data_IF_040386806747
#
_entry.id   IF_040386806747
#
_cell.length_a   1.000
_cell.length_b   1.000
_cell.length_c   1.000
_cell.angle_alpha   90.00
_cell.angle_beta   90.00
_cell.angle_gamma   90.00
#
_symmetry.space_group_name_H-M   'P 1'
#
loop_
_entity.id
_entity.type
_entity.pdbx_description
1 polymer ?
#
# COMPACT_ATOMS: atom_id res chain seq x y z
N UNK A 1 31.98 -22.52 11.85
CA UNK A 1 32.49 -23.30 10.25
C UNK A 1 33.95 -23.02 9.96
N UNK A 2 34.60 -23.22 10.36
CA UNK A 2 36.02 -23.01 10.01
C UNK A 2 36.69 -24.32 10.50
N UNK A 3 36.14 -25.47 10.97
CA UNK A 3 36.41 -26.67 11.21
C UNK A 3 36.51 -27.74 10.31
N UNK A 4 36.37 -27.75 8.88
CA UNK A 4 36.19 -28.48 8.22
C UNK A 4 37.26 -28.72 7.56
N UNK A 5 37.93 -29.83 7.44
CA UNK A 5 39.84 -29.58 6.24
C UNK A 5 39.53 -29.92 4.62
N UNK A 6 38.30 -30.14 4.26
CA UNK A 6 37.96 -29.99 3.26
C UNK A 6 37.45 -28.96 2.35
N UNK A 7 37.24 -27.60 2.78
CA UNK A 7 36.95 -26.33 2.44
C UNK A 7 37.90 -25.90 1.68
N UNK A 8 37.62 -25.67 0.42
CA UNK A 8 38.59 -25.62 -0.68
C UNK A 8 38.26 -23.70 -0.93
N UNK A 9 39.59 -23.34 -0.79
CA UNK A 9 39.81 -21.71 -0.68
C UNK A 9 40.41 -20.97 -1.82
N UNK A 10 39.71 -21.77 -3.17
CA UNK A 10 39.74 -21.51 -4.18
C UNK A 10 38.70 -20.16 -4.50
N UNK A 11 38.42 -19.62 -5.81
CA UNK A 11 37.69 -18.55 -5.97
C UNK A 11 36.61 -19.44 -6.02
N UNK A 12 35.54 -18.55 -5.18
CA UNK A 12 34.08 -19.72 -4.95
C UNK A 12 33.39 -19.34 -6.45
N UNK A 13 33.47 -18.43 -7.46
CA UNK A 13 33.26 -18.76 -8.48
C UNK A 13 34.05 -18.05 -9.74
N UNK A 14 33.94 -19.00 -10.91
CA UNK A 14 34.70 -19.36 -12.01
C UNK A 14 33.78 -18.47 -12.87
N UNK A 15 33.72 -17.39 -13.37
CA UNK A 15 32.66 -16.69 -14.89
C UNK A 15 33.76 -16.44 -15.72
N UNK A 16 33.63 -16.21 -16.63
CA UNK A 16 33.59 -15.88 -18.10
C UNK A 16 33.38 -14.35 -17.92
N UNK A 17 34.66 -13.65 -18.53
CA UNK A 17 34.56 -12.34 -18.35
C UNK A 17 33.32 -11.24 -18.64
N UNK A 18 32.69 -10.94 -17.95
CA UNK A 18 31.77 -9.72 -18.26
C UNK A 18 31.86 -8.75 -19.76
N UNK A 19 32.16 -9.45 -20.75
CA UNK A 19 31.79 -8.72 -21.96
C UNK A 19 30.27 -8.51 -22.33
N UNK A 20 30.11 -7.17 -22.32
CA UNK A 20 28.66 -6.36 -22.12
C UNK A 20 27.89 -6.43 -23.64
N UNK A 21 27.87 -7.64 -24.14
CA UNK A 21 27.38 -8.28 -25.62
C UNK A 21 25.96 -7.72 -25.64
N UNK A 22 25.55 -7.22 -24.92
CA UNK A 22 24.25 -6.64 -25.68
C UNK A 22 24.23 -4.75 -25.04
N UNK A 23 25.01 -3.96 -25.64
CA UNK A 23 25.28 -2.80 -25.42
C UNK A 23 24.52 -2.04 -26.70
N UNK A 24 23.30 -1.97 -26.08
CA UNK A 24 22.35 -1.01 -27.35
C UNK A 24 21.21 -2.27 -27.59
N UNK A 25 20.34 -2.67 -27.00
CA UNK A 25 18.78 -3.12 -27.53
C UNK A 25 18.83 -1.74 -28.39
N UNK A 26 19.04 -1.93 -29.79
CA UNK A 26 19.07 -1.31 -31.26
C UNK A 26 16.99 -1.43 -31.16
N UNK A 27 17.02 -0.24 -30.70
CA UNK A 27 14.95 0.00 -30.87
C UNK A 27 14.67 -0.97 -31.93
N UNK A 28 13.40 -1.94 -31.59
CA UNK A 28 13.43 -2.82 -32.74
C UNK A 28 13.20 -2.18 -34.01
N UNK A 29 13.93 -2.38 -35.20
CA UNK A 29 13.60 -2.14 -36.80
C UNK A 29 11.95 -2.31 -36.93
N UNK A 30 11.55 -0.85 -36.44
CA UNK A 30 9.62 -1.35 -36.80
C UNK A 30 10.30 -1.39 -38.24
N UNK A 31 10.00 -2.08 -38.64
CA UNK A 31 9.99 -2.31 -40.54
C UNK A 31 9.26 -1.33 -40.82
N UNK A 32 9.96 -0.62 -42.21
CA UNK A 32 9.84 1.15 -42.04
C UNK A 32 8.24 1.26 -42.42
N UNK A 33 7.43 1.85 -42.36
CA UNK A 33 6.11 1.87 -42.78
C UNK A 33 5.90 1.95 -44.19
N UNK A 34 5.36 0.79 -44.48
CA UNK A 34 5.24 0.28 -46.16
C UNK A 34 4.12 1.24 -46.50
N UNK A 35 4.82 2.10 -47.77
CA UNK A 35 4.20 2.85 -48.69
C UNK A 35 2.47 2.68 -48.68
N UNK A 36 2.32 0.87 -49.27
CA UNK A 36 0.62 0.09 -49.42
C UNK A 36 -0.08 0.38 -47.85
N UNK A 37 0.39 0.18 -46.73
CA UNK A 37 -0.16 0.70 -45.36
C UNK A 37 -0.50 1.48 -44.68
N UNK A 38 -1.86 2.03 -44.77
CA UNK A 38 -2.44 3.10 -43.86
C UNK A 38 -2.08 3.41 -42.66
N UNK A 39 -1.22 3.28 -42.12
CA UNK A 39 -0.88 4.02 -40.64
C UNK A 39 -1.62 5.06 -39.83
N UNK A 40 -2.97 4.49 -39.58
CA UNK A 40 -3.92 5.29 -38.89
C UNK A 40 -3.42 5.43 -37.43
N UNK A 41 -2.86 6.40 -37.09
CA UNK A 41 -2.58 6.78 -35.65
C UNK A 41 -3.71 6.48 -34.46
N UNK A 42 -4.22 5.82 -33.82
CA UNK A 42 -5.54 5.40 -33.16
C UNK A 42 -5.58 6.28 -31.89
N UNK A 43 -6.16 7.37 -31.83
CA UNK A 43 -6.56 8.29 -31.11
C UNK A 43 -7.60 7.78 -30.32
N UNK A 44 -7.52 7.16 -29.16
CA UNK A 44 -8.86 7.01 -28.31
C UNK A 44 -9.93 7.98 -27.59
N UNK A 45 -9.18 9.11 -27.47
CA UNK A 45 -10.18 10.22 -27.16
C UNK A 45 -10.74 10.79 -28.45
N UNK A 46 -10.37 11.19 -29.64
CA UNK A 46 -11.13 11.38 -30.48
C UNK A 46 -11.99 10.38 -31.05
N UNK A 47 -11.56 9.11 -30.70
CA UNK A 47 -12.82 8.42 -31.11
C UNK A 47 -13.65 7.88 -29.98
N UNK A 48 -13.30 8.31 -29.00
CA UNK A 48 -14.39 8.35 -27.81
C UNK A 48 -15.52 9.84 -28.00
N UNK A 49 -14.76 11.32 -28.37
CA UNK A 49 -16.03 12.07 -28.94
C UNK A 49 -16.68 11.61 -30.32
N UNK A 50 -16.55 11.11 -31.07
CA UNK A 50 -16.93 11.20 -32.25
C UNK A 50 -17.92 9.99 -31.79
N UNK A 51 -17.88 9.16 -31.01
CA UNK A 51 -19.17 7.94 -31.00
C UNK A 51 -20.34 8.26 -29.56
N UNK A 52 -19.55 8.83 -28.66
CA UNK A 52 -20.65 9.39 -27.59
C UNK A 52 -21.70 10.03 -27.84
N UNK A 53 -21.83 10.48 -29.32
CA UNK A 53 -23.51 10.96 -29.41
C UNK A 53 -23.99 9.99 -30.18
N UNK A 54 -23.51 8.73 -30.58
CA UNK A 54 -23.87 8.13 -31.94
C UNK A 54 -24.77 6.69 -31.01
N UNK A 55 -25.64 6.49 -31.02
CA UNK A 55 -26.61 5.87 -30.67
C UNK A 55 -27.39 4.34 -31.44
N UNK A 56 -27.04 3.37 -31.22
CA UNK A 56 -27.37 2.71 -31.54
C UNK A 56 -28.71 1.98 -31.45
N UNK A 57 -30.25 2.62 -32.67
CA UNK A 57 -31.48 2.54 -32.42
C UNK A 57 -31.93 1.20 -33.40
N UNK A 58 -32.64 0.89 -32.89
CA UNK A 58 -33.26 -0.80 -33.17
C UNK A 58 -33.57 -1.78 -33.03
N UNK A 59 -33.74 -2.98 -33.09
CA UNK A 59 -33.84 -4.34 -33.21
C UNK A 59 -32.34 -4.73 -32.53
N UNK A 60 -31.74 -4.12 -31.63
CA UNK A 60 -30.14 -4.50 -31.67
C UNK A 60 -29.97 -6.48 -31.86
N UNK A 61 -30.64 -6.81 -30.77
CA UNK A 61 -30.62 -8.20 -30.87
C UNK A 61 -31.09 -9.48 -31.96
N UNK A 62 -31.62 -8.18 -32.92
CA UNK A 62 -32.80 -9.25 -33.90
C UNK A 62 -31.99 -9.36 -34.95
N UNK A 63 -30.40 -9.68 -35.37
CA UNK A 63 -29.55 -10.41 -35.93
C UNK A 63 -30.16 -11.35 -36.93
N UNK A 64 -30.93 -11.55 -37.57
CA UNK A 64 -31.00 -13.08 -37.89
C UNK A 64 -30.01 -13.42 -39.74
N UNK A 65 -29.24 -14.25 -38.72
CA UNK A 65 -28.25 -15.12 -39.95
C UNK A 65 -28.80 -16.64 -40.49
N UNK A 66 -29.89 -16.74 -40.48
CA UNK A 66 -30.41 -18.02 -40.86
C UNK A 66 -31.00 -17.95 -42.37
N UNK A 67 -30.81 -16.82 -42.99
CA UNK A 67 -30.41 -16.70 -44.45
C UNK A 67 -31.83 -16.69 -44.95
N UNK A 68 -33.41 -16.63 -44.78
CA UNK A 68 -34.29 -17.23 -44.69
C UNK A 68 -35.01 -15.82 -45.69
N UNK A 69 -35.00 -16.54 -47.05
CA UNK A 69 -35.86 -15.15 -48.06
C UNK A 69 -36.62 -14.48 -48.07
N UNK A 70 -37.36 -15.57 -47.08
CA UNK A 70 -39.11 -15.41 -46.31
C UNK A 70 -39.04 -13.93 -45.69
N UNK A 71 -38.40 -13.51 -45.02
CA UNK A 71 -38.20 -12.44 -44.58
C UNK A 71 -38.21 -11.14 -45.02
N UNK A 72 -38.93 -10.11 -45.24
CA UNK A 72 -39.48 -8.95 -46.02
C UNK A 72 -38.27 -7.50 -45.45
N UNK A 73 -37.20 -8.06 -44.21
CA UNK A 73 -36.41 -7.06 -44.37
C UNK A 73 -35.06 -7.70 -44.80
N UNK A 74 -34.47 -9.01 -45.57
CA UNK A 74 -33.87 -8.91 -46.22
C UNK A 74 -33.05 -8.19 -46.81
N UNK A 75 -31.77 -7.16 -46.40
CA UNK A 75 -31.00 -6.32 -46.81
C UNK A 75 -31.27 -5.02 -46.48
N UNK A 76 -32.32 -4.60 -45.50
CA UNK A 76 -32.74 -3.66 -44.45
C UNK A 76 -32.01 -3.95 -43.09
N UNK A 77 -30.41 -3.20 -43.12
CA UNK A 77 -30.37 -2.91 -41.59
C UNK A 77 -31.46 -2.67 -40.80
N UNK A 78 -31.72 -3.44 -39.52
CA UNK A 78 -32.66 -3.42 -38.22
C UNK A 78 -32.36 -2.05 -37.68
N UNK A 79 -31.20 -1.80 -38.00
CA UNK A 79 -30.68 -0.83 -36.71
C UNK A 79 -29.90 -0.06 -38.02
N UNK A 80 -30.27 1.47 -36.95
CA UNK A 80 -29.73 3.04 -37.43
C UNK A 80 -29.04 3.38 -36.39
N UNK A 81 -27.85 4.01 -36.68
CA UNK A 81 -27.06 4.97 -35.89
C UNK A 81 -27.85 6.43 -35.67
N UNK A 82 -28.26 7.05 -34.39
CA UNK A 82 -28.71 7.87 -34.38
C UNK A 82 -28.11 8.79 -33.74
N UNK A 83 -27.94 9.63 -34.31
CA UNK A 83 -26.46 11.08 -33.30
C UNK A 83 -27.81 12.04 -32.54
N UNK A 84 -27.60 11.86 -30.99
CA UNK A 84 -28.46 12.40 -30.85
C UNK A 84 -28.34 13.62 -29.94
N UNK A 85 -28.76 14.49 -30.92
CA UNK A 85 -28.32 15.98 -30.58
C UNK A 85 -29.51 16.41 -29.76
N UNK A 86 -29.10 17.44 -28.37
CA UNK A 86 -30.00 17.58 -27.52
C UNK A 86 -30.48 18.64 -27.60
N UNK A 87 -32.27 18.77 -27.58
CA UNK A 87 -33.69 19.33 -27.94
C UNK A 87 -32.52 21.04 -26.85
N UNK A 88 -33.16 22.00 -27.69
CA UNK A 88 -33.36 23.01 -26.85
C UNK A 88 -33.28 23.06 -25.52
N UNK A 89 -34.64 22.55 -25.46
CA UNK A 89 -35.54 22.71 -23.67
C UNK A 89 -34.34 21.59 -22.88
N UNK A 90 -34.02 20.47 -23.15
CA UNK A 90 -33.01 19.54 -22.83
C UNK A 90 -31.33 20.31 -22.59
N UNK A 91 -30.91 20.96 -23.56
CA UNK A 91 -29.96 21.90 -23.27
C UNK A 91 -29.95 22.96 -22.09
N UNK A 92 -31.24 23.46 -22.31
CA UNK A 92 -31.41 24.21 -21.46
C UNK A 92 -31.69 23.68 -19.69
N UNK A 93 -31.92 22.63 -19.44
CA UNK A 93 -32.21 21.62 -17.97
C UNK A 93 -30.83 21.50 -17.81
N UNK A 94 -29.87 20.52 -18.73
CA UNK A 94 -28.69 20.48 -18.59
C UNK A 94 -27.82 22.02 -18.36
N UNK A 95 -27.81 23.01 -19.14
CA UNK A 95 -27.13 24.26 -18.44
C UNK A 95 -27.87 24.61 -17.52
N UNK A 96 -28.91 24.13 -16.85
CA UNK A 96 -29.52 25.13 -15.78
C UNK A 96 -28.59 24.14 -14.50
N UNK A 97 -28.46 23.01 -15.05
CA UNK A 97 -28.33 21.79 -13.62
C UNK A 97 -26.64 22.35 -13.79
N UNK A 98 -25.64 22.67 -14.81
CA UNK A 98 -24.58 22.76 -14.94
C UNK A 98 -24.53 24.00 -13.89
N UNK A 99 -24.79 25.24 -14.17
CA UNK A 99 -24.79 26.08 -13.43
C UNK A 99 -25.37 26.15 -12.11
N UNK A 100 -26.20 25.28 -11.44
CA UNK A 100 -26.82 25.10 -10.23
C UNK A 100 -25.20 23.87 -9.19
N UNK A 101 -24.30 23.37 -10.24
CA UNK A 101 -23.25 22.30 -9.52
C UNK A 101 -22.62 23.44 -9.80
N UNK A 102 -22.33 24.43 -10.66
CA UNK A 102 -21.30 25.71 -10.33
C UNK A 102 -21.44 26.37 -9.29
N UNK A 103 -22.50 26.95 -9.05
CA UNK A 103 -23.37 27.44 -7.94
C UNK A 103 -22.74 26.81 -6.58
N UNK A 104 -23.44 25.17 -6.68
CA UNK A 104 -22.75 24.45 -5.30
C UNK A 104 -21.07 24.19 -5.36
N UNK A 105 -20.43 24.85 -6.14
CA UNK A 105 -18.93 24.93 -5.77
C UNK A 105 -18.49 25.90 -5.22
N UNK A 106 -19.01 27.18 -5.84
CA UNK A 106 -18.59 27.87 -5.45
C UNK A 106 -18.97 28.53 -4.08
N UNK A 107 -20.44 27.95 -3.44
CA UNK A 107 -20.77 27.92 -2.10
C UNK A 107 -19.63 26.94 -1.27
N UNK A 108 -18.99 25.82 -1.58
CA UNK A 108 -18.42 24.80 -1.57
C UNK A 108 -16.83 25.50 -1.06
N UNK A 109 -16.75 26.33 -2.16
CA UNK A 109 -15.00 27.22 -2.04
C UNK A 109 -15.48 28.68 -0.93
N UNK A 110 -16.72 29.33 -0.97
CA UNK A 110 -16.93 30.36 0.01
C UNK A 110 -16.54 29.44 1.27
N UNK A 111 -17.12 28.09 1.52
CA UNK A 111 -17.61 27.73 3.11
C UNK A 111 -16.00 26.64 3.00
N UNK A 112 -15.57 26.80 2.46
CA UNK A 112 -14.07 26.83 2.59
C UNK A 112 -12.95 27.73 2.95
N UNK A 113 -13.37 28.63 2.73
CA UNK A 113 -12.63 30.09 2.63
C UNK A 113 -13.45 30.53 4.12
N UNK A 114 -14.57 30.05 4.94
CA UNK A 114 -15.14 31.25 5.48
C UNK A 114 -14.45 29.68 7.19
N UNK A 115 -14.29 28.66 6.59
CA UNK A 115 -13.66 27.70 7.63
C UNK A 115 -11.71 28.38 8.00
N UNK A 116 -11.48 28.59 6.44
CA UNK A 116 -9.60 29.07 6.66
C UNK A 116 -10.16 30.12 7.30
N UNK A 117 -10.86 31.15 6.88
CA UNK A 117 -10.95 32.36 8.19
C UNK A 117 -11.14 32.10 9.45
N UNK A 118 -12.10 31.30 9.94
CA UNK A 118 -12.47 30.89 11.43
C UNK A 118 -11.27 30.13 12.34
N UNK A 119 -10.40 29.45 11.52
CA UNK A 119 -9.29 28.68 11.53
C UNK A 119 -8.02 30.35 11.84
N UNK A 120 -8.04 30.59 10.98
CA UNK A 120 -7.17 31.76 11.17
C UNK A 120 -6.94 32.80 12.70
N UNK A 121 -8.78 32.86 12.15
CA UNK A 121 -8.83 33.74 13.48
C UNK A 121 -8.85 33.26 15.35
N UNK A 122 -9.01 31.88 15.04
CA UNK A 122 -8.91 30.97 16.16
C UNK A 122 -7.22 30.45 16.57
N UNK A 123 -6.25 30.56 15.41
CA UNK A 123 -5.34 30.55 15.07
C UNK A 123 -4.30 32.30 16.21
N UNK A 124 -4.78 32.90 14.93
CA UNK A 124 -4.45 34.84 15.80
C UNK A 124 -4.67 34.85 17.26
N UNK A 125 -5.95 34.63 17.95
CA UNK A 125 -6.88 34.22 18.87
C UNK A 125 -5.91 33.42 20.04
N UNK A 126 -5.32 32.36 19.37
CA UNK A 126 -4.60 31.12 20.42
C UNK A 126 -2.94 32.14 20.17
N UNK A 127 -2.68 32.83 19.53
CA UNK A 127 -1.50 33.27 19.27
C UNK A 127 -0.67 33.63 20.60
N UNK A 128 -0.88 32.93 21.85
CA UNK A 128 -0.06 33.53 23.01
C UNK A 128 -0.07 32.27 24.17
N UNK A 129 -0.99 31.42 24.04
CA UNK A 129 -0.81 30.41 25.39
C UNK A 129 -1.50 29.04 24.89
N UNK A 130 -2.57 28.94 24.26
CA UNK A 130 -3.40 28.00 24.11
C UNK A 130 -3.99 27.22 22.79
N UNK A 131 -3.19 26.95 21.89
CA UNK A 131 -3.31 26.12 20.58
C UNK A 131 -4.42 24.60 20.53
N UNK A 132 -5.21 24.50 19.73
CA UNK A 132 -5.57 22.81 19.70
C UNK A 132 -5.10 22.03 20.08
N UNK A 133 -3.73 21.27 20.26
CA UNK A 133 -2.57 20.64 20.69
C UNK A 133 -2.57 20.64 21.78
N UNK A 134 -2.48 22.28 22.56
CA UNK A 134 -2.25 21.81 23.84
C UNK A 134 -3.67 21.58 24.55
N UNK A 135 -5.02 22.08 24.05
CA UNK A 135 -6.25 21.74 25.03
C UNK A 135 -6.31 20.08 24.56
N UNK A 136 -6.04 19.35 23.33
CA UNK A 136 -5.71 18.14 23.12
C UNK A 136 -5.16 17.34 24.10
N UNK A 137 -4.34 17.71 24.41
CA UNK A 137 -3.48 17.14 25.36
C UNK A 137 -3.52 17.17 26.93
N UNK A 138 -4.21 18.24 26.90
CA UNK A 138 -4.82 18.39 28.46
C UNK A 138 -5.92 17.28 28.66
N UNK A 139 -6.25 17.81 27.52
CA UNK A 139 -7.96 16.62 27.39
C UNK A 139 -7.42 15.36 27.71
N UNK A 140 -6.33 14.70 27.07
CA UNK A 140 -6.11 13.65 26.91
C UNK A 140 -5.22 13.06 28.45
N UNK A 141 -4.72 14.00 28.81
CA UNK A 141 -4.05 13.91 30.85
C UNK A 141 -5.18 14.14 31.51
N UNK A 142 -6.11 14.58 31.36
CA UNK A 142 -7.20 14.71 32.38
C UNK A 142 -7.91 13.31 32.16
N UNK A 143 -7.94 12.73 31.20
CA UNK A 143 -8.74 11.85 30.89
C UNK A 143 -7.46 10.10 31.31
N UNK A 144 -6.55 10.24 31.90
CA UNK A 144 -5.33 9.41 31.75
C UNK A 144 -5.89 9.70 33.21
N UNK A 145 -5.23 10.70 34.10
CA UNK A 145 -5.83 11.09 35.02
C UNK A 145 -6.83 10.49 35.46
N UNK A 146 -7.70 10.70 35.07
CA UNK A 146 -9.33 10.05 35.75
C UNK A 146 -8.78 7.93 35.42
N UNK A 147 -8.66 7.73 34.51
CA UNK A 147 -8.51 6.64 34.71
C UNK A 147 -7.71 5.34 35.62
N UNK A 148 -6.51 6.76 36.03
CA UNK A 148 -5.42 6.25 37.24
C UNK A 148 -6.22 6.35 38.53
N UNK A 149 -7.26 7.13 38.54
CA UNK A 149 -7.90 6.78 39.84
C UNK A 149 -8.88 6.12 40.06
N UNK A 150 -9.17 5.46 39.06
CA UNK A 150 -10.16 4.53 38.54
C UNK A 150 -9.54 3.03 38.93
N UNK A 151 -8.73 2.87 38.84
CA UNK A 151 -7.71 1.81 39.34
C UNK A 151 -6.98 1.86 40.56
N UNK A 152 -7.96 1.82 41.67
CA UNK A 152 -8.03 2.01 42.96
C UNK A 152 -7.44 0.51 43.32
N UNK A 153 -5.79 0.49 43.55
CA UNK A 153 -4.99 -1.04 44.19
C UNK A 153 -5.04 -1.24 45.47
N UNK A 154 -6.73 -1.08 46.17
CA UNK A 154 -6.60 -1.31 46.98
C UNK A 154 -7.61 -2.84 47.18
N UNK A 155 -7.86 -3.15 45.52
CA UNK A 155 -8.64 -4.60 45.59
C UNK A 155 -7.74 -5.61 45.41
N UNK A 156 -6.22 -5.79 45.87
CA UNK A 156 -5.69 -7.12 45.65
C UNK A 156 -5.09 -7.40 46.96
N UNK A 157 -5.80 -6.83 48.77
CA UNK A 157 -5.59 -7.34 50.00
C UNK A 157 -6.34 -8.23 50.53
N UNK A 158 -7.89 -8.27 50.41
CA UNK A 158 -8.52 -9.33 50.90
C UNK A 158 -9.31 -9.82 50.15
N UNK A 159 -9.24 -11.28 50.80
CA UNK A 159 -10.33 -12.46 50.08
C UNK A 159 -10.28 -13.40 51.50
N UNK A 160 -11.21 -14.03 52.27
CA UNK A 160 -12.88 -14.55 51.91
C UNK A 160 -13.71 -14.69 53.03
N UNK A 161 -14.62 -15.38 52.80
CA UNK A 161 -15.61 -16.30 52.27
C UNK A 161 -17.15 -16.13 51.80
N UNK A 162 -17.74 -16.46 51.19
CA UNK A 162 -18.65 -17.32 50.80
C UNK A 162 -20.09 -16.73 51.72
N UNK A 163 -21.53 -16.77 51.19
CA UNK A 163 -22.63 -17.88 51.31
C UNK A 163 -23.58 -17.26 50.24
N UNK A 164 -24.35 -17.92 50.15
CA UNK A 164 -25.15 -17.81 49.09
C UNK A 164 -26.57 -17.54 49.18
N UNK A 165 -27.85 -16.53 48.02
CA UNK A 165 -28.33 -16.84 48.00
C UNK A 165 -29.71 -16.15 46.80
N UNK A 166 -30.27 -16.56 45.91
CA UNK A 166 -31.84 -16.13 45.40
C UNK A 166 -31.69 -14.92 44.47
N UNK A 167 -32.68 -15.12 43.10
CA UNK A 167 -32.73 -14.34 42.31
C UNK A 167 -34.31 -13.69 42.35
N UNK A 168 -34.26 -12.55 41.57
CA UNK A 168 -35.69 -12.27 41.09
C UNK A 168 -35.27 -10.75 39.98
N UNK A 169 -36.21 -10.21 39.37
CA UNK A 169 -36.24 -10.09 37.83
C UNK A 169 -36.43 -9.08 37.02
N UNK A 170 -36.52 -9.08 35.81
CA UNK A 170 -36.73 -8.05 34.51
C UNK A 170 -38.01 -6.60 35.06
N UNK A 171 -37.17 -5.78 34.81
CA UNK A 171 -38.42 -4.58 34.33
C UNK A 171 -37.65 -4.01 33.19
N UNK A 172 -38.99 -3.56 32.19
CA UNK A 172 -38.50 -2.92 30.44
C UNK A 172 -37.81 -1.46 30.74
N UNK A 173 -37.51 -1.30 29.54
CA UNK A 173 -37.21 -0.13 28.48
C UNK A 173 -36.82 -0.74 27.18
N UNK A 174 -37.35 -0.25 25.99
CA UNK A 174 -37.80 -0.06 24.75
C UNK A 174 -37.04 -0.60 23.68
N UNK A 175 -37.47 -1.29 22.28
CA UNK A 175 -36.91 -0.83 21.09
C UNK A 175 -35.30 -1.18 20.62
N UNK A 176 -35.12 -1.65 19.59
CA UNK A 176 -33.70 -1.60 18.98
C UNK A 176 -33.10 -0.14 18.24
N UNK A 177 -32.40 0.64 19.11
CA UNK A 177 -31.71 1.79 17.91
C UNK A 177 -31.01 1.09 17.46
N UNK A 178 -31.04 1.49 16.34
CA UNK A 178 -29.62 0.68 15.28
C UNK A 178 -28.59 0.95 15.29
N UNK A 179 -27.75 -0.39 15.27
CA UNK A 179 -26.39 -0.36 14.72
C UNK A 179 -25.46 0.46 14.74
N UNK A 180 -24.49 1.23 15.40
CA UNK A 180 -23.47 2.11 14.96
C UNK A 180 -22.84 1.53 13.80
N UNK A 181 -23.81 2.25 12.72
CA UNK A 181 -22.76 2.76 11.50
C UNK A 181 -21.19 2.56 12.03
N UNK A 182 -19.61 1.68 11.37
CA UNK A 182 -19.08 2.14 11.70
C UNK A 182 -18.46 3.08 11.02
N UNK A 183 -18.38 4.01 11.80
CA UNK A 183 -17.53 5.06 11.32
C UNK A 183 -17.12 5.84 9.50
N UNK A 184 -17.37 6.13 8.87
CA UNK A 184 -17.05 6.68 7.72
C UNK A 184 -15.59 7.53 7.42
N UNK A 185 -14.58 6.49 8.16
CA UNK A 185 -12.97 6.82 7.91
C UNK A 185 -12.51 6.94 6.44
N UNK A 186 -12.93 5.55 5.92
CA UNK A 186 -11.92 4.84 4.77
C UNK A 186 -12.39 6.29 3.87
N UNK A 187 -13.44 7.10 3.49
CA UNK A 187 -13.71 7.83 1.84
C UNK A 187 -13.04 8.74 1.88
N UNK A 188 -12.68 9.33 2.72
CA UNK A 188 -12.23 10.55 2.90
C UNK A 188 -10.14 10.53 3.25
N UNK A 189 -10.25 9.09 3.40
CA UNK A 189 -8.72 8.52 3.63
C UNK A 189 -8.60 7.99 2.02
N UNK A 190 -9.32 7.38 1.67
CA UNK A 190 -8.70 7.13 0.01
C UNK A 190 -8.86 7.89 -1.39
N UNK A 191 -10.15 9.16 -0.88
CA UNK A 191 -10.07 10.45 -1.72
C UNK A 191 -8.65 11.15 -1.10
N UNK A 192 -7.61 11.26 -0.29
CA UNK A 192 -6.60 11.10 -0.39
C UNK A 192 -5.48 10.62 -0.69
N UNK A 193 -5.44 9.40 -0.65
CA UNK A 193 -4.85 8.79 -1.01
C UNK A 193 -5.21 8.55 -2.59
N UNK A 194 -6.16 8.35 -2.97
CA UNK A 194 -6.47 8.76 -5.05
C UNK A 194 -5.71 10.32 -5.02
N UNK A 195 -6.13 11.28 -4.32
CA UNK A 195 -5.04 12.49 -5.04
C UNK A 195 -3.57 12.52 -4.26
N UNK A 196 -2.98 11.76 -3.70
CA UNK A 196 -1.87 11.77 -3.43
C UNK A 196 -1.54 10.58 -4.88
N UNK A 197 -2.14 10.35 -5.16
CA UNK A 197 -1.58 8.74 -6.50
C UNK A 197 -1.75 9.43 -7.82
N UNK A 198 -2.60 10.19 -7.85
CA UNK A 198 -3.01 11.30 -8.94
C UNK A 198 -2.02 12.53 -8.80
N UNK A 199 -1.59 12.70 -8.01
CA UNK A 199 -0.35 14.04 -8.23
C UNK A 199 1.16 13.04 -8.49
N UNK A 200 1.33 11.99 -7.42
CA UNK A 200 2.58 11.12 -7.72
C UNK A 200 2.46 10.81 -9.36
N UNK A 201 1.25 10.19 -9.92
CA UNK A 201 1.30 9.95 -11.53
C UNK A 201 1.73 11.41 -12.19
N UNK A 202 1.11 12.85 -12.08
CA UNK A 202 1.64 14.09 -12.48
C UNK A 202 3.35 14.12 -12.56
N UNK A 203 3.70 13.41 -11.31
CA UNK A 203 5.35 14.10 -11.05
C UNK A 203 6.03 12.68 -11.99
N UNK A 204 5.53 11.87 -12.08
CA UNK A 204 5.81 10.76 -12.41
C UNK A 204 5.79 11.07 -13.95
N UNK A 205 4.77 11.34 -14.97
CA UNK A 205 4.46 11.97 -16.00
C UNK A 205 5.68 12.98 -16.05
N UNK A 206 5.79 14.47 -15.37
CA UNK A 206 6.73 15.98 -15.37
C UNK A 206 8.16 14.62 -15.79
N UNK A 207 8.68 14.03 -14.25
CA UNK A 207 10.15 13.15 -14.97
C UNK A 207 10.19 12.69 -16.00
N UNK A 208 8.92 11.73 -15.83
CA UNK A 208 9.46 10.35 -17.36
C UNK A 208 9.59 9.41 -16.20
N UNK A 209 9.14 8.43 -16.85
CA UNK A 209 9.73 6.80 -16.57
C UNK A 209 11.22 6.65 -16.60
N UNK A 210 12.25 6.73 -15.98
CA UNK A 210 13.19 6.84 -16.29
C UNK A 210 14.19 5.74 -16.74
N UNK A 211 14.10 5.44 -17.53
CA UNK A 211 14.60 4.38 -18.10
C UNK A 211 16.23 5.22 -18.44
N UNK A 212 16.58 6.28 -18.19
CA UNK A 212 17.75 7.09 -18.52
C UNK A 212 18.80 7.00 -17.38
N UNK A 213 19.73 5.74 -17.16
CA UNK A 213 20.73 5.30 -16.68
C UNK A 213 20.48 5.11 -15.25
N UNK A 214 20.98 3.79 -14.49
CA UNK A 214 20.66 3.87 -13.31
C UNK A 214 21.16 4.42 -12.20
N UNK A 215 21.98 5.42 -12.90
CA UNK A 215 22.63 6.01 -11.39
C UNK A 215 22.82 7.54 -11.96
N UNK A 216 22.28 8.66 -12.30
CA UNK A 216 22.09 10.16 -12.42
C UNK A 216 20.57 10.21 -12.18
N UNK A 217 21.08 10.88 -10.89
CA UNK A 217 19.76 12.05 -10.27
C UNK A 217 19.36 13.16 -11.59
N UNK A 218 18.48 13.06 -11.40
CA UNK A 218 18.14 14.81 -12.48
C UNK A 218 18.43 15.71 -12.34
N UNK A 219 19.14 16.19 -11.02
CA UNK A 219 19.39 16.95 -10.32
C UNK A 219 20.96 17.47 -10.77
N UNK A 220 22.20 15.95 -10.97
CA UNK A 220 22.84 16.04 -11.53
C UNK A 220 23.38 16.47 -13.07
N UNK A 221 22.14 15.84 -13.65
CA UNK A 221 22.32 16.83 -15.30
C UNK A 221 21.66 17.64 -15.54
N UNK A 222 20.76 18.67 -14.36
CA UNK A 222 20.26 20.00 -14.46
C UNK A 222 21.52 20.59 -13.94
N UNK A 223 22.41 19.95 -13.08
CA UNK A 223 23.54 20.86 -12.67
C UNK A 223 24.98 20.70 -14.03
N UNK A 224 24.74 19.64 -14.45
CA UNK A 224 25.55 19.95 -16.16
C UNK A 224 25.46 20.92 -17.11
N UNK A 225 23.67 20.84 -17.09
CA UNK A 225 23.34 21.42 -17.77
C UNK A 225 23.43 22.80 -17.48
N UNK A 226 23.31 23.32 -16.57
CA UNK A 226 23.59 24.44 -15.53
C UNK A 226 24.66 25.63 -16.08
N UNK A 227 25.58 24.56 -15.85
CA UNK A 227 27.29 24.14 -15.91
C UNK A 227 27.33 24.70 -17.53
N UNK A 228 26.56 23.69 -18.63
CA UNK A 228 27.09 24.03 -20.14
C UNK A 228 26.29 25.21 -20.36
N UNK A 229 25.19 25.45 -19.81
CA UNK A 229 24.52 27.15 -19.99
C UNK A 229 25.34 28.12 -19.81
N UNK A 230 25.88 28.44 -18.20
CA UNK A 230 26.87 29.50 -17.90
C UNK A 230 28.03 29.42 -18.73
N UNK A 231 28.75 27.96 -19.21
CA UNK A 231 29.66 28.25 -20.41
C UNK A 231 29.14 29.41 -21.70
N UNK A 232 27.98 28.40 -21.88
CA UNK A 232 27.56 29.07 -22.89
C UNK A 232 27.44 30.68 -23.30
N UNK A 233 26.66 31.40 -22.23
CA UNK A 233 26.67 32.45 -21.87
C UNK A 233 28.25 33.54 -21.47
N UNK A 234 28.97 32.98 -21.00
CA UNK A 234 30.63 33.58 -20.82
C UNK A 234 31.46 32.99 -21.53
N UNK A 235 31.07 32.70 -22.80
CA UNK A 235 32.54 31.69 -23.66
C UNK A 235 34.45 32.47 -23.74
N UNK A 236 34.10 33.68 -23.33
CA UNK A 236 35.61 33.82 -24.19
C UNK A 236 36.44 34.50 -22.75
N UNK A 237 35.76 34.96 -21.99
CA UNK A 237 36.62 36.00 -20.52
C UNK A 237 36.98 34.64 -19.57
N UNK A 238 35.79 34.00 -18.92
CA UNK A 238 36.46 32.92 -18.10
C UNK A 238 36.99 31.65 -18.21
N UNK A 239 36.79 30.72 -19.29
CA UNK A 239 37.80 29.87 -20.07
C UNK A 239 39.15 30.40 -20.08
N UNK A 240 39.11 31.39 -20.99
CA UNK A 240 40.57 31.97 -21.21
C UNK A 240 41.67 31.86 -19.66
N UNK A 241 40.88 32.86 -18.77
CA UNK A 241 41.65 32.96 -17.62
C UNK A 241 41.28 31.17 -16.81
N UNK A 242 40.44 30.60 -16.89
CA UNK A 242 40.30 29.31 -16.02
C UNK A 242 41.23 28.39 -17.21
N UNK A 243 41.61 28.71 -18.25
CA UNK A 243 42.76 27.93 -18.76
C UNK A 243 43.84 28.28 -18.57
N UNK A 244 43.81 29.27 -18.37
CA UNK A 244 45.53 29.91 -17.70
C UNK A 244 45.89 29.27 -16.31
N UNK A 245 44.73 30.24 -15.14
CA UNK A 245 44.90 29.54 -14.05
C UNK A 245 45.19 27.87 -13.95
N UNK A 246 44.55 26.99 -14.51
CA UNK A 246 44.18 26.09 -14.41
C UNK A 246 45.86 25.09 -15.60
N UNK A 247 46.60 26.09 -16.17
CA UNK A 247 47.90 25.47 -16.94
C UNK A 247 49.15 26.39 -16.22
N UNK A 248 48.55 27.01 -15.19
CA UNK A 248 49.71 27.66 -13.98
C UNK A 248 49.57 26.67 -13.11
N UNK A 249 48.45 25.97 -12.53
CA UNK A 249 47.76 24.97 -11.27
C UNK A 249 48.53 23.68 -11.82
N UNK A 250 48.59 23.54 -13.29
CA UNK A 250 49.41 22.05 -13.64
C UNK A 250 51.16 22.20 -13.58
N UNK A 251 51.80 23.68 -14.49
CA UNK A 251 52.96 23.62 -13.92
C UNK A 251 53.49 23.68 -12.65
N UNK A 252 52.26 24.19 -11.81
CA UNK A 252 52.69 24.00 -10.11
C UNK A 252 52.93 22.82 -9.57
N UNK A 253 51.60 22.04 -9.64
CA UNK A 253 51.67 20.58 -9.68
C UNK A 253 52.61 19.79 -10.13
N UNK A 254 53.09 20.61 -11.43
CA UNK A 254 54.62 19.55 -11.88
C UNK A 254 55.70 19.97 -11.53
N UNK A 255 55.88 21.02 -11.00
CA UNK A 255 57.34 21.94 -10.26
C UNK A 255 57.34 20.85 -8.71
N UNK A 256 56.15 20.94 -7.95
CA UNK A 256 55.79 20.18 -6.98
C UNK A 256 55.88 19.00 -6.90
N UNK A 257 55.70 18.16 -7.89
CA UNK A 257 56.21 16.24 -8.28
C UNK A 257 57.65 16.57 -8.22
N UNK A 258 58.06 17.31 -9.53
CA UNK A 258 59.29 17.60 -9.74
C UNK A 258 60.11 17.81 -8.39
N UNK A 259 59.90 18.91 -7.62
CA UNK A 259 60.20 19.26 -5.98
C UNK A 259 60.11 17.63 -4.77
N UNK A 260 59.39 17.07 -5.10
CA UNK A 260 59.03 15.55 -4.24
C UNK A 260 60.35 14.96 -4.86
N UNK A 261 60.10 14.36 -6.17
CA UNK A 261 61.22 13.46 -6.75
C UNK A 261 62.59 14.11 -6.62
N UNK A 262 62.71 15.70 -6.69
CA UNK A 262 64.26 15.61 -5.97
C UNK A 262 64.38 15.77 -4.82
N UNK A 263 63.81 16.28 -4.01
CA UNK A 263 63.77 15.93 -2.67
C UNK A 263 63.95 14.14 -1.90
N UNK A 264 63.29 13.91 -3.00
CA UNK A 264 63.58 12.27 -2.89
C UNK A 264 64.94 11.99 -3.04
N UNK A 265 65.43 12.44 -4.48
CA UNK A 265 67.02 12.01 -4.89
C UNK A 265 67.66 12.92 -3.96
N UNK A 266 67.69 13.93 -3.47
CA UNK A 266 68.82 14.94 -2.73
C UNK A 266 68.67 14.73 -0.91
N UNK A 267 67.91 13.43 -0.67
CA UNK A 267 68.95 12.58 0.59
C UNK A 267 70.01 11.98 -0.26
N UNK A 268 71.08 12.09 0.26
CA UNK A 268 71.80 11.48 -0.36
C UNK A 268 72.23 10.02 0.71
N UNK A 269 72.14 8.84 0.26
CA UNK A 269 73.01 7.65 1.08
C UNK A 269 74.37 7.74 1.65
N UNK A 270 74.38 8.37 3.21
CA UNK A 270 75.35 8.20 3.61
C UNK A 270 75.68 7.60 4.45
N UNK A 271 76.75 6.16 4.12
CA UNK A 271 76.91 5.04 5.09
C UNK A 271 78.04 5.59 6.04
N UNK A 272 77.93 5.91 7.47
CA UNK A 272 78.75 5.58 8.00
C UNK A 272 78.31 6.77 9.67
N UNK A 273 77.39 6.29 10.17
CA UNK A 273 78.17 6.12 12.16
C UNK A 273 76.99 5.34 12.72
N UNK A 274 77.46 4.03 14.04
CA UNK A 274 76.29 3.09 14.05
C UNK A 274 76.41 3.46 15.08
N UNK A 275 74.50 2.99 15.56
CA UNK A 275 74.61 2.47 16.84
C UNK A 275 73.03 2.15 16.81
N UNK A 276 72.40 0.92 17.06
CA UNK A 276 70.92 1.29 17.81
C UNK A 276 69.96 0.90 17.34
N UNK A 277 69.77 -0.85 16.24
CA UNK A 277 68.74 -1.58 16.22
C UNK A 277 67.63 -1.37 15.04
N UNK A 278 68.09 -2.22 14.55
CA UNK A 278 67.75 -3.42 13.61
C UNK A 278 66.95 -3.19 12.46
N UNK A 279 66.91 -3.75 11.21
CA UNK A 279 66.79 -3.40 9.69
C UNK A 279 65.88 -3.41 9.42
N UNK A 280 65.90 -1.90 9.21
CA UNK A 280 64.39 -1.05 8.06
C UNK A 280 64.44 -1.97 6.56
N UNK A 281 64.13 -3.18 6.45
CA UNK A 281 63.34 -3.20 5.74
C UNK A 281 62.59 -2.55 4.46
N UNK A 282 62.40 -2.73 3.39
CA UNK A 282 61.81 -1.53 2.05
C UNK A 282 60.18 -1.49 2.66
N UNK A 283 60.03 -1.76 3.89
CA UNK A 283 58.13 -2.00 4.58
C UNK A 283 57.74 -0.15 4.80
N UNK A 284 58.99 0.33 4.67
CA UNK A 284 58.14 2.07 5.14
C UNK A 284 57.46 2.73 4.04
N UNK A 285 58.42 2.25 2.70
CA UNK A 285 56.99 2.92 1.36
C UNK A 285 56.04 2.12 1.14
N UNK A 286 56.36 0.61 1.68
CA UNK A 286 55.06 -0.63 1.07
C UNK A 286 54.05 -0.50 2.09
N UNK A 287 54.19 0.28 3.68
CA UNK A 287 53.09 0.25 4.36
C UNK A 287 52.53 2.03 4.18
N UNK A 288 53.11 2.58 3.63
CA UNK A 288 52.02 3.55 3.17
C UNK A 288 51.28 3.19 1.78
N UNK A 289 51.47 2.40 1.10
CA UNK A 289 50.88 1.88 -0.20
C UNK A 289 49.66 1.12 0.67
N UNK A 290 49.86 0.49 1.32
CA UNK A 290 49.28 -0.92 2.08
C UNK A 290 48.54 0.04 2.63
N UNK A 291 48.16 1.14 3.77
CA UNK A 291 47.21 1.98 3.72
C UNK A 291 46.58 2.71 3.40
N UNK A 292 47.09 3.35 2.11
CA UNK A 292 46.73 4.23 0.59
C UNK A 292 45.35 3.39 0.33
N UNK A 293 46.18 1.92 -0.30
CA UNK A 293 44.67 0.93 -0.54
C UNK A 293 43.92 0.72 0.17
N UNK A 294 43.77 0.70 1.78
CA UNK A 294 42.69 0.35 2.33
C UNK A 294 42.20 1.22 2.72
N UNK A 295 42.80 2.49 2.31
CA UNK A 295 41.62 3.54 2.41
C UNK A 295 41.21 4.24 1.47
N UNK A 296 41.21 4.10 0.20
CA UNK A 296 40.94 3.66 -0.97
C UNK A 296 40.09 2.60 -1.17
N UNK A 297 40.19 1.77 -0.63
CA UNK A 297 39.29 0.36 -0.88
C UNK A 297 38.03 1.09 0.27
N UNK A 298 38.07 2.01 1.66
CA UNK A 298 37.26 2.58 2.03
C UNK A 298 36.61 3.58 1.57
N UNK A 299 37.51 4.12 0.68
CA UNK A 299 37.02 5.32 0.03
C UNK A 299 35.83 4.75 -1.18
N UNK A 300 36.17 3.98 -1.54
CA UNK A 300 34.89 2.98 -2.86
C UNK A 300 33.94 2.31 -2.01
N UNK A 301 33.73 1.71 -0.94
CA UNK A 301 33.04 1.01 -0.07
C UNK A 301 32.04 2.16 0.41
N UNK A 302 32.58 3.41 0.45
CA UNK A 302 32.09 4.94 0.96
C UNK A 302 30.87 5.11 -0.21
N UNK A 303 30.56 5.54 -1.20
CA UNK A 303 29.84 5.33 -2.13
C UNK A 303 29.18 3.94 -1.65
N UNK A 304 29.40 3.11 -2.25
CA UNK A 304 27.91 1.76 -1.60
C UNK A 304 27.19 2.54 -0.15
N UNK A 305 28.03 2.64 0.63
CA UNK A 305 27.15 2.85 1.86
C UNK A 305 26.50 4.10 1.61
N UNK A 306 26.55 4.97 1.31
CA UNK A 306 25.89 6.27 1.34
C UNK A 306 24.97 5.91 0.29
N UNK A 307 24.57 5.22 -1.06
CA UNK A 307 23.88 4.73 -1.63
C UNK A 307 22.64 3.65 -0.68
N UNK A 308 23.64 2.86 0.01
CA UNK A 308 22.46 1.81 1.34
C UNK A 308 21.92 2.78 2.33
N UNK A 309 22.69 3.62 2.26
CA UNK A 309 22.03 4.63 3.89
C UNK A 309 20.98 5.47 3.07
N UNK A 310 21.07 6.16 2.30
CA UNK A 310 19.65 6.55 1.51
C UNK A 310 18.98 5.60 1.36
N UNK A 311 18.68 4.76 1.18
CA UNK A 311 17.76 3.63 1.28
C UNK A 311 17.41 3.06 2.26
N UNK A 312 17.89 2.94 3.25
CA UNK A 312 17.80 2.13 4.24
C UNK A 312 16.24 2.72 4.97
N UNK A 313 15.87 4.24 5.49
CA UNK A 313 14.92 4.73 6.06
C UNK A 313 13.68 4.22 5.25
N UNK A 314 13.63 3.66 3.98
CA UNK A 314 12.23 3.45 3.07
C UNK A 314 12.24 2.13 3.24
N UNK A 315 13.00 1.40 3.67
CA UNK A 315 12.99 -0.30 3.40
C UNK A 315 12.51 -0.33 5.28
N UNK A 316 13.11 0.33 6.55
CA UNK A 316 12.77 -0.20 7.43
C UNK A 316 11.36 0.73 7.69
N UNK A 317 10.82 1.79 6.79
CA UNK A 317 9.37 1.97 6.74
C UNK A 317 8.37 0.95 5.78
N UNK A 318 8.91 0.14 4.98
CA UNK A 318 8.54 -0.92 4.46
C UNK A 318 7.76 -2.02 5.29
N UNK A 319 9.22 -2.18 5.89
CA UNK A 319 9.29 -3.33 7.31
C UNK A 319 8.40 -3.16 8.07
N UNK A 320 8.31 -1.88 8.56
CA UNK A 320 7.10 -1.40 9.54
C UNK A 320 5.75 -1.51 8.97
N UNK A 321 5.48 -1.43 7.67
CA UNK A 321 4.31 -1.44 7.82
C UNK A 321 4.01 -2.88 7.06
N UNK A 322 4.99 -3.95 6.65
CA UNK A 322 4.75 -4.95 6.93
C UNK A 322 4.65 -5.71 8.09
N UNK A 323 5.19 -5.50 9.24
CA UNK A 323 4.83 -5.96 10.08
C UNK A 323 3.61 -5.60 11.12
N UNK A 324 2.94 -4.61 10.62
CA UNK A 324 1.52 -4.11 11.22
C UNK A 324 1.13 -5.23 10.58
N UNK A 325 1.00 -5.35 9.03
CA UNK A 325 0.03 -6.29 8.56
C UNK A 325 0.33 -7.70 8.64
N UNK A 326 1.39 -8.09 9.03
CA UNK A 326 1.90 -9.16 9.81
C UNK A 326 1.15 -9.46 11.19
N UNK A 327 1.22 -8.80 12.06
CA UNK A 327 0.61 -8.81 13.22
C UNK A 327 -0.99 -8.49 13.18
N UNK A 328 -1.63 -7.97 11.97
CA UNK A 328 -3.14 -8.01 11.79
C UNK A 328 -3.11 -9.31 11.19
N UNK A 329 -2.16 -9.65 10.24
CA UNK A 329 -2.50 -11.25 9.96
C UNK A 329 -2.48 -12.52 11.15
N UNK A 330 -1.92 -12.18 12.06
CA UNK A 330 -1.64 -13.09 13.23
C UNK A 330 -3.18 -12.89 14.02
N UNK A 331 -3.41 -11.61 14.19
CA UNK A 331 -4.98 -11.58 14.77
C UNK A 331 -5.80 -12.25 14.01
N UNK A 332 -5.61 -11.98 12.33
CA UNK A 332 -6.69 -13.09 11.82
C UNK A 332 -7.01 -14.33 11.69
N UNK A 333 -5.67 -14.67 11.96
CA UNK A 333 -5.50 -16.61 11.84
C UNK A 333 -6.03 -16.92 13.67
N UNK A 334 -5.95 -16.40 14.30
CA UNK A 334 -6.49 -16.50 15.87
C UNK A 334 -8.40 -16.33 16.10
N UNK A 335 -8.73 -15.04 15.25
CA UNK A 335 -9.83 -15.15 15.33
C UNK A 335 -10.69 -16.37 14.77
N UNK A 336 -9.87 -16.87 12.88
CA UNK A 336 -10.49 -17.93 12.44
C UNK A 336 -10.24 -19.06 13.17
N UNK A 337 -9.24 -19.31 14.51
CA UNK A 337 -9.04 -20.34 14.82
C UNK A 337 -10.35 -20.22 15.85
N UNK A 338 -10.60 -19.28 16.85
CA UNK A 338 -12.01 -19.03 17.45
C UNK A 338 -13.06 -19.35 16.80
N UNK A 339 -13.43 -18.81 15.43
CA UNK A 339 -14.11 -19.28 14.78
C UNK A 339 -14.46 -21.02 14.40
N UNK A 340 -13.23 -21.65 14.43
CA UNK A 340 -13.37 -22.99 14.31
C UNK A 340 -13.57 -23.90 15.71
N UNK A 341 -13.11 -23.18 16.66
CA UNK A 341 -14.10 -23.53 18.28
C UNK A 341 -14.91 -23.36 18.18
N UNK A 342 -15.48 -22.05 17.68
CA UNK A 342 -17.13 -22.25 18.08
C UNK A 342 -17.94 -22.79 16.90
N UNK A 343 -17.47 -23.16 15.35
CA UNK A 343 -17.99 -24.42 14.68
C UNK A 343 -18.27 -25.49 15.46
N UNK A 344 -17.07 -26.08 15.85
CA UNK A 344 -16.98 -27.48 16.56
C UNK A 344 -17.67 -27.51 17.97
N UNK A 345 -18.16 -26.29 18.81
CA UNK A 345 -19.39 -26.14 19.80
C UNK A 345 -20.42 -26.70 19.26
N UNK A 346 -21.04 -26.00 18.23
CA UNK A 346 -21.93 -26.19 17.78
C UNK A 346 -21.83 -26.72 16.89
N UNK A 347 -21.16 -27.94 16.46
CA UNK A 347 -21.55 -28.97 16.07
C UNK A 347 -21.79 -30.12 16.99
N UNK A 348 -20.83 -30.20 17.88
CA UNK A 348 -21.17 -30.50 19.16
C UNK A 348 -22.49 -30.77 20.07
N UNK A 349 -22.65 -29.13 19.90
CA UNK A 349 -24.55 -29.22 20.29
C UNK A 349 -25.57 -29.87 19.62
N UNK A 350 -25.04 -29.63 17.93
CA UNK A 350 -26.08 -30.29 17.01
C UNK A 350 -26.41 -32.08 17.33
N UNK A 351 -25.74 -31.91 17.50
CA UNK A 351 -25.14 -33.80 17.93
C UNK A 351 -25.82 -34.27 19.14
N UNK A 352 -25.63 -33.43 19.95
CA UNK A 352 -26.45 -33.34 21.33
C UNK A 352 -27.92 -33.11 21.31
N UNK A 353 -28.17 -31.75 20.17
CA UNK A 353 -29.73 -31.78 19.90
C UNK A 353 -30.13 -33.05 18.73
N UNK A 354 -29.73 -33.47 18.41
CA UNK A 354 -30.06 -34.72 17.31
C UNK A 354 -30.20 -35.95 18.49
N UNK A 355 -29.06 -36.07 19.01
CA UNK A 355 -29.70 -37.22 20.34
C UNK A 355 -30.55 -37.25 21.38
N UNK A 356 -30.94 -36.04 21.87
CA UNK A 356 -32.77 -35.41 22.17
C UNK A 356 -33.45 -35.49 21.53
N UNK A 357 -33.45 -34.70 20.47
CA UNK A 357 -34.59 -35.48 19.96
C UNK A 357 -34.82 -37.14 19.31
N UNK A 358 -33.63 -37.58 19.24
CA UNK A 358 -33.88 -39.08 19.22
C UNK A 358 -34.50 -39.76 20.77
N UNK A 359 -34.55 -39.28 21.26
CA UNK A 359 -35.06 -39.54 23.38
C UNK A 359 -36.20 -39.18 23.25
N UNK A 360 -36.57 -37.70 22.94
CA UNK A 360 -38.03 -37.07 22.83
C UNK A 360 -38.99 -38.12 21.92
N UNK A 361 -38.30 -38.51 20.78
CA UNK A 361 -38.84 -39.59 19.65
C UNK A 361 -39.27 -40.69 20.28
N UNK A 362 -38.36 -41.16 21.31
CA UNK A 362 -38.79 -42.87 21.65
C UNK A 362 -39.65 -42.47 22.79
N UNK A 363 -39.49 -41.85 23.46
CA UNK A 363 -40.39 -41.32 24.62
C UNK A 363 -41.56 -41.25 24.15
N UNK A 364 -41.90 -40.33 22.58
CA UNK A 364 -43.25 -40.36 22.41
C UNK A 364 -43.96 -41.47 21.56
N UNK A 365 -43.26 -42.39 20.96
CA UNK A 365 -43.23 -43.77 20.76
C UNK A 365 -43.62 -44.91 21.85
N UNK A 366 -42.96 -44.43 23.28
CA UNK A 366 -43.60 -45.75 23.99
C UNK A 366 -44.98 -44.79 24.68
N UNK A 367 -44.97 -43.42 24.88
CA UNK A 367 -46.03 -42.64 25.28
C UNK A 367 -47.29 -43.13 24.40
N UNK A 368 -46.88 -43.38 22.82
CA UNK A 368 -48.10 -43.68 21.71
C UNK A 368 -48.85 -45.09 21.77
N UNK A 369 -47.59 -46.07 22.09
CA UNK A 369 -47.91 -47.29 22.86
C UNK A 369 -48.79 -47.92 23.80
N UNK A 370 -48.13 -46.81 25.04
CA UNK A 370 -49.12 -47.02 26.05
C UNK A 370 -50.28 -46.51 26.24
N UNK A 371 -50.35 -45.41 25.31
CA UNK A 371 -52.16 -44.58 25.00
C UNK A 371 -53.00 -45.40 24.48
N UNK A 372 -52.40 -46.43 23.17
CA UNK A 372 -52.95 -47.27 22.63
C UNK A 372 -53.33 -48.69 23.96
N UNK A 373 -52.22 -49.06 24.41
CA UNK A 373 -52.57 -50.33 25.18
C UNK A 373 -53.69 -49.61 26.41
N UNK A 374 -53.57 -48.25 27.10
CA UNK A 374 -54.73 -47.69 27.97
C UNK A 374 -55.86 -47.50 27.18
N UNK A 375 -55.94 -46.84 25.69
CA UNK A 375 -57.33 -47.04 25.50
C UNK A 375 -57.95 -48.34 24.81
N UNK A 376 -56.96 -49.10 24.25
CA UNK A 376 -58.01 -50.65 24.48
C UNK A 376 -58.35 -51.30 25.54
N UNK A 377 -57.85 -50.91 26.86
CA UNK A 377 -58.43 -51.44 28.08
C UNK A 377 -59.65 -50.89 28.26
N UNK A 378 -59.85 -49.20 28.27
CA UNK A 378 -61.07 -48.70 28.32
C UNK A 378 -61.76 -48.95 27.56
N UNK A 379 -61.70 -49.18 26.50
CA UNK A 379 -62.78 -49.59 25.50
C UNK A 379 -63.46 -51.30 25.89
N UNK A 380 -62.31 -51.90 26.05
CA UNK A 380 -62.65 -53.49 26.53
C UNK A 380 -63.78 -53.10 28.04
N UNK A 381 -63.11 -52.41 28.80
CA UNK A 381 -64.04 -51.92 29.73
C UNK A 381 -65.48 -51.27 29.66
N UNK A 382 -65.33 -50.36 28.58
CA UNK A 382 -66.75 -49.78 28.28
C UNK A 382 -67.91 -50.84 27.97
N UNK A 383 -66.93 -51.91 26.45
CA UNK A 383 -67.49 -52.83 26.51
C UNK A 383 -68.45 -53.92 27.49
N UNK A 384 -67.65 -54.26 28.47
CA UNK A 384 -68.09 -55.06 29.12
C UNK A 384 -69.04 -54.62 30.17
N UNK A 385 -69.02 -52.88 30.24
CA UNK A 385 -70.18 -52.40 30.78
C UNK A 385 -71.30 -52.02 30.23
N UNK A 386 -71.11 -51.93 28.88
CA UNK A 386 -72.36 -52.07 27.57
C UNK A 386 -73.26 -53.54 27.57
N UNK A 387 -72.89 -54.48 27.60
CA UNK A 387 -72.98 -56.07 28.01
C UNK A 387 -73.44 -56.07 29.05
N UNK A 388 -72.95 -55.31 30.59
CA UNK A 388 -73.92 -55.61 31.68
C UNK A 388 -74.92 -54.65 31.91
N UNK A 389 -75.06 -53.72 30.77
CA UNK A 389 -76.45 -52.52 30.75
C UNK A 389 -77.50 -53.17 29.96
N UNK A 390 -76.93 -54.16 28.90
CA UNK A 390 -77.23 -54.79 28.04
C UNK A 390 -78.43 -55.84 28.92
N UNK A 391 -77.62 -56.61 29.59
CA UNK A 391 -77.97 -57.66 30.24
C UNK A 391 -78.98 -57.10 31.38
N UNK A 392 -78.96 -56.02 31.58
CA UNK A 392 -79.98 -55.08 32.36
C UNK A 392 -81.56 -54.84 32.70
N UNK A 393 -81.50 -54.61 30.72
CA UNK A 393 -82.34 -54.07 30.48
C UNK A 393 -83.31 -54.99 29.08
#
# INVERSE_FOLDING_TARGET
MDSLPDLDQGPEVFETSDVESVDNLGGQIDEAPDADIEQNLFNVNAAHNTFEENTLVGQVDLVDFSGSLSAQNLGQNTYYTRKWTETRSQRLARIQRELEDIQAEDDDEKASVETLRETLEASVASRGSNGYHHQKIRATFAQIETQLKDLDFSALAQCPPETQSHPKPLEKHPHPAEAPKVPGGSDLERGSILGLESRITDLEAAIGINELSPGANVRVHLRDLDRKVNVLYNPEHEMAAIKETVSQLNSEVEALAKNRRMAQLALPDNPRAPQGREPASPSASMASSVFEKKVDSVYQRLDEIDTIKARLPAVIARLRSLHEIHSDLAGAVTTVGEVDDMLSTLRRDLDTWNSNLNTVKTAFKVHAEAFEQRSQRIEAELQQMEARIDALL
#
